data_IF_802182198618
#
_entry.id   IF_802182198618
#
_cell.length_a   1.000
_cell.length_b   1.000
_cell.length_c   1.000
_cell.angle_alpha   90.00
_cell.angle_beta   90.00
_cell.angle_gamma   90.00
#
_symmetry.space_group_name_H-M   'P 1'
#
loop_
_entity.id
_entity.type
_entity.pdbx_description
1 polymer ?
#
# COMPACT_ATOMS: atom_id res chain seq x y z
N UNK A 1 -11.23 3.39 -8.24
CA UNK A 1 -10.51 3.88 -9.92
C UNK A 1 -9.52 4.45 -10.13
N UNK A 2 -8.97 3.61 -11.23
CA UNK A 2 -7.39 4.05 -11.38
C UNK A 2 -7.66 5.12 -12.62
N UNK A 3 -6.98 6.14 -12.45
CA UNK A 3 -6.48 7.02 -12.95
C UNK A 3 -6.31 6.82 -14.76
N UNK A 4 -6.17 7.89 -15.58
CA UNK A 4 -6.27 7.53 -16.91
C UNK A 4 -5.07 7.46 -17.15
N UNK A 5 -3.74 7.47 -16.73
CA UNK A 5 -2.23 7.15 -16.56
C UNK A 5 -2.33 6.57 -14.96
N UNK A 6 -2.17 5.52 -15.06
CA UNK A 6 -1.82 5.15 -13.57
C UNK A 6 -0.24 5.04 -13.39
N UNK A 7 0.52 4.63 -14.32
CA UNK A 7 1.93 4.90 -13.33
C UNK A 7 2.21 3.59 -13.03
N UNK A 8 3.32 3.53 -12.08
CA UNK A 8 3.78 2.69 -11.09
C UNK A 8 2.04 2.56 -9.93
N UNK A 9 1.72 1.01 -9.89
CA UNK A 9 0.82 1.00 -9.10
C UNK A 9 1.07 -0.04 -8.24
N UNK A 10 0.96 0.53 -6.54
CA UNK A 10 1.40 -0.18 -5.85
C UNK A 10 0.41 -1.12 -5.02
N UNK A 11 0.64 -2.00 -4.83
CA UNK A 11 -0.21 -2.90 -3.92
C UNK A 11 0.26 -4.24 -3.18
N UNK A 12 -0.99 -4.55 -2.63
CA UNK A 12 -0.13 -6.33 -1.92
C UNK A 12 -0.18 -7.14 -2.59
N UNK A 13 0.66 -8.20 -2.33
CA UNK A 13 0.39 -9.72 -3.47
C UNK A 13 -1.48 -10.41 -3.83
N UNK A 14 -2.06 -9.75 -3.05
CA UNK A 14 -3.52 -10.29 -3.48
C UNK A 14 -4.09 -9.64 -4.15
N UNK A 15 -3.46 -8.63 -5.20
CA UNK A 15 -3.95 -7.62 -6.38
C UNK A 15 -3.09 -8.59 -7.38
N UNK A 16 -1.88 -9.58 -7.45
CA UNK A 16 -1.16 -10.19 -8.15
C UNK A 16 -2.36 -11.35 -9.10
N UNK A 17 -2.00 -11.60 -10.23
CA UNK A 17 -2.86 -12.11 -10.90
C UNK A 17 -4.11 -12.31 -11.72
N UNK A 18 -4.67 -11.31 -11.21
CA UNK A 18 -6.41 -11.31 -10.73
C UNK A 18 -6.66 -10.20 -11.92
N UNK A 19 -7.92 -9.40 -11.96
CA UNK A 19 -8.28 -8.60 -12.80
C UNK A 19 -8.00 -7.11 -12.61
N UNK A 20 -7.38 -6.96 -11.16
CA UNK A 20 -6.73 -5.52 -10.68
C UNK A 20 -5.87 -5.69 -11.88
N UNK A 21 -4.51 -6.31 -11.31
CA UNK A 21 -3.42 -6.38 -12.30
C UNK A 21 -3.84 -6.13 -14.23
N UNK A 22 -4.95 -7.41 -14.47
CA UNK A 22 -4.85 -7.13 -15.77
C UNK A 22 -5.35 -5.25 -16.29
N UNK A 23 -6.22 -4.66 -15.75
CA UNK A 23 -6.85 -3.36 -15.41
C UNK A 23 -5.88 -2.50 -15.43
N UNK A 24 -4.85 -2.18 -14.48
CA UNK A 24 -3.65 -1.56 -14.54
C UNK A 24 -2.57 -1.62 -15.83
N UNK A 25 -2.27 -3.00 -16.27
CA UNK A 25 -1.34 -3.05 -17.63
C UNK A 25 -2.58 -2.68 -18.28
N UNK A 26 -3.65 -2.86 -18.99
CA UNK A 26 -4.37 -2.20 -19.78
C UNK A 26 -4.74 -1.11 -20.24
N UNK A 27 -4.34 -0.71 -19.03
CA UNK A 27 -4.05 0.98 -18.98
C UNK A 27 -2.97 1.63 -19.40
N UNK A 28 -1.81 0.46 -19.41
CA UNK A 28 -0.51 1.41 -19.77
C UNK A 28 0.29 1.45 -18.50
N UNK A 29 -0.15 1.49 -17.16
CA UNK A 29 0.38 0.93 -16.08
C UNK A 29 1.05 -0.13 -15.51
N UNK A 30 1.99 0.29 -14.75
CA UNK A 30 2.80 -1.04 -13.89
C UNK A 30 2.65 -1.61 -12.74
N UNK A 31 2.00 -2.96 -12.53
CA UNK A 31 1.98 -3.32 -11.23
C UNK A 31 3.29 -3.29 -10.61
N UNK A 32 3.34 -2.73 -9.58
CA UNK A 32 4.40 -3.05 -8.47
C UNK A 32 3.74 -3.62 -6.94
N UNK A 33 3.75 -4.78 -6.89
CA UNK A 33 3.30 -5.81 -6.08
C UNK A 33 4.95 -6.48 -4.85
N UNK A 34 4.00 -6.78 -4.00
CA UNK A 34 5.36 -7.18 -3.21
C UNK A 34 5.08 -8.88 -3.55
N UNK A 35 6.77 -9.63 -3.58
CA UNK A 35 5.53 -11.18 -4.23
C UNK A 35 6.40 -12.29 -2.81
N UNK A 36 5.82 -12.83 -2.38
CA UNK A 36 5.94 -13.45 -1.19
C UNK A 36 6.98 -15.13 -1.96
N UNK A 37 6.90 -15.34 -3.54
CA UNK A 37 7.33 -16.36 -4.00
C UNK A 37 7.34 -16.31 -5.71
N UNK A 38 7.70 -16.53 -6.48
CA UNK A 38 7.49 -16.80 -7.86
C UNK A 38 7.81 -18.49 -8.39
N UNK A 39 7.08 -18.50 -9.97
CA UNK A 39 7.40 -19.96 -10.36
C UNK A 39 8.99 -19.85 -10.95
N UNK A 40 9.58 -20.70 -10.72
CA UNK A 40 10.67 -21.32 -10.98
C UNK A 40 12.00 -21.58 -9.60
N UNK A 41 12.90 -22.48 -10.31
CA UNK A 41 13.80 -22.77 -9.13
C UNK A 41 15.19 -22.21 -9.18
N UNK A 42 15.81 -22.41 -8.39
CA UNK A 42 17.44 -21.71 -8.67
C UNK A 42 17.48 -20.75 -8.25
N UNK A 43 18.89 -20.48 -8.37
CA UNK A 43 19.27 -18.73 -8.40
C UNK A 43 19.11 -17.65 -8.89
N UNK A 44 18.59 -17.81 -9.88
CA UNK A 44 18.01 -17.13 -10.95
C UNK A 44 16.38 -16.68 -10.54
N UNK A 45 15.68 -17.76 -10.15
CA UNK A 45 14.36 -17.04 -10.11
C UNK A 45 14.32 -16.14 -8.25
N UNK A 46 15.71 -16.64 -8.00
CA UNK A 46 15.83 -15.74 -6.22
C UNK A 46 15.88 -14.32 -6.68
N UNK A 47 17.33 -13.99 -7.40
CA UNK A 47 17.27 -13.39 -7.38
C UNK A 47 16.29 -12.07 -8.71
N UNK A 48 15.35 -12.71 -9.07
CA UNK A 48 14.71 -11.98 -10.38
C UNK A 48 12.99 -11.68 -8.72
N UNK A 49 13.33 -12.02 -7.43
CA UNK A 49 11.92 -11.77 -6.71
C UNK A 49 12.63 -11.27 -5.92
N UNK A 50 14.06 -11.20 -5.24
CA UNK A 50 14.55 -10.12 -4.47
C UNK A 50 14.50 -8.89 -5.12
N UNK A 51 15.03 -8.71 -6.72
CA UNK A 51 14.85 -7.35 -7.72
C UNK A 51 13.67 -6.73 -7.50
N UNK A 52 12.48 -7.28 -7.81
CA UNK A 52 11.42 -7.09 -7.67
C UNK A 52 11.34 -6.21 -6.27
N UNK A 53 11.27 -6.90 -5.15
CA UNK A 53 11.06 -6.81 -3.80
C UNK A 53 11.54 -5.77 -3.38
N UNK A 54 12.90 -5.60 -3.85
CA UNK A 54 13.56 -4.50 -3.47
C UNK A 54 13.07 -3.21 -4.48
N UNK A 55 12.84 -3.20 -5.50
CA UNK A 55 12.02 -2.15 -6.11
C UNK A 55 10.69 -1.19 -5.14
N UNK A 56 9.87 -2.48 -4.78
CA UNK A 56 9.09 -1.72 -3.98
C UNK A 56 9.31 -1.89 -2.53
N UNK A 57 9.73 -2.49 -2.31
CA UNK A 57 9.92 -2.43 -1.08
C UNK A 57 9.12 -1.38 -0.03
N UNK A 58 10.58 -0.01 -0.10
CA UNK A 58 10.71 1.28 0.63
C UNK A 58 9.17 2.31 0.45
N UNK A 59 8.08 1.88 -0.64
CA UNK A 59 7.14 1.88 -0.63
C UNK A 59 6.52 1.77 0.08
N UNK A 60 6.16 -0.16 -0.07
CA UNK A 60 5.56 -0.78 0.93
C UNK A 60 5.70 -0.89 2.77
N UNK A 61 6.74 -0.47 2.73
CA UNK A 61 7.22 -0.14 4.39
C UNK A 61 6.86 1.24 4.52
N UNK A 62 6.66 2.56 3.84
CA UNK A 62 6.00 3.60 4.32
C UNK A 62 4.14 3.76 4.32
N UNK A 63 4.18 2.67 3.40
CA UNK A 63 2.52 2.31 3.21
C UNK A 63 1.61 1.31 5.09
N UNK A 64 2.54 0.35 4.92
CA UNK A 64 2.72 -0.76 6.21
C UNK A 64 2.83 0.44 7.69
N UNK A 65 3.69 1.50 7.71
CA UNK A 65 3.93 2.62 8.86
C UNK A 65 2.56 2.89 9.12
N UNK A 66 1.85 3.44 7.89
CA UNK A 66 0.54 4.48 8.08
C UNK A 66 -0.65 3.15 8.66
N UNK A 67 -0.29 1.92 7.88
CA UNK A 67 -1.24 1.30 8.82
C UNK A 67 -1.15 0.59 10.04
N UNK A 68 0.10 0.36 10.49
CA UNK A 68 0.51 0.09 11.69
C UNK A 68 0.31 0.91 12.87
N UNK A 69 0.13 2.19 12.27
CA UNK A 69 -0.25 3.57 13.31
C UNK A 69 -1.52 3.45 13.42
N UNK A 70 -2.56 3.13 12.74
CA UNK A 70 -4.00 3.40 12.51
C UNK A 70 -4.10 2.22 13.80
N UNK A 71 -3.85 1.29 13.43
CA UNK A 71 -3.93 0.06 14.02
C UNK A 71 -3.53 0.03 15.80
N UNK A 72 -2.74 1.03 16.09
CA UNK A 72 -1.81 1.10 17.49
C UNK A 72 -2.31 2.17 18.10
N UNK A 73 -2.82 3.38 17.38
CA UNK A 73 -3.04 4.67 18.25
C UNK A 73 -4.19 4.77 17.98
N UNK A 74 -5.03 4.72 16.46
CA UNK A 74 -6.30 5.23 15.66
C UNK A 74 -7.59 4.21 16.02
N UNK A 75 -7.43 3.30 17.19
CA UNK A 75 -8.49 2.21 17.03
C UNK A 75 -8.84 1.35 16.25
N UNK A 76 -8.19 1.38 14.88
CA UNK A 76 -8.33 0.38 14.00
C UNK A 76 -8.28 -1.43 14.48
N UNK A 77 -7.51 -1.66 16.09
CA UNK A 77 -7.53 -3.05 16.18
C UNK A 77 -8.39 -3.38 16.84
N UNK A 78 -9.39 -2.49 17.39
CA UNK A 78 -10.56 -2.67 18.26
C UNK A 78 -11.56 -2.68 17.08
N UNK A 79 -11.73 -2.31 15.74
CA UNK A 79 -12.69 -2.15 14.79
C UNK A 79 -13.48 -3.64 15.28
N UNK A 80 -14.59 -3.69 15.17
CA UNK A 80 -15.66 -4.53 14.72
C UNK A 80 -16.29 -5.06 13.88
N UNK A 81 -15.70 -4.16 12.52
CA UNK A 81 -16.13 -4.87 11.18
C UNK A 81 -17.35 -4.67 10.57
N UNK A 82 -18.36 -4.09 11.48
CA UNK A 82 -19.82 -3.79 11.53
C UNK A 82 -20.11 -3.05 10.81
N UNK A 83 -20.23 -3.51 9.09
CA UNK A 83 -21.09 -2.74 8.19
C UNK A 83 -19.64 -2.29 7.04
N UNK A 84 -20.36 -1.82 5.69
CA UNK A 84 -19.41 -1.17 4.88
C UNK A 84 -19.17 0.55 5.13
N UNK A 85 -20.52 1.34 5.74
CA UNK A 85 -20.45 2.42 6.01
C UNK A 85 -19.70 2.79 7.15
N UNK A 86 -20.40 2.44 8.53
CA UNK A 86 -19.49 1.88 9.91
C UNK A 86 -17.93 1.90 9.72
N UNK A 87 -17.84 1.17 8.95
CA UNK A 87 -16.24 1.05 8.55
C UNK A 87 -15.53 2.06 7.92
N UNK A 88 -15.81 2.42 6.57
CA UNK A 88 -15.53 3.55 5.81
C UNK A 88 -15.71 4.80 6.92
N UNK A 89 -16.20 4.90 7.53
CA UNK A 89 -16.16 6.11 8.03
C UNK A 89 -14.82 6.28 9.04
N UNK A 90 -14.69 5.04 10.00
CA UNK A 90 -13.72 4.94 10.85
C UNK A 90 -12.38 4.89 10.25
N UNK A 91 -12.50 4.04 8.75
CA UNK A 91 -10.96 4.18 8.39
C UNK A 91 -10.56 6.05 7.60
N UNK A 92 -11.59 6.41 7.46
CA UNK A 92 -11.41 7.77 6.59
C UNK A 92 -11.05 8.62 7.76
N UNK A 93 -11.51 8.88 9.00
CA UNK A 93 -11.61 9.36 10.05
C UNK A 93 -10.10 9.33 10.69
N UNK A 94 -9.60 8.31 10.60
CA UNK A 94 -8.62 7.53 11.29
C UNK A 94 -7.15 8.39 9.81
N UNK A 95 -7.55 8.49 8.74
CA UNK A 95 -6.59 9.20 7.65
C UNK A 95 -6.90 10.42 8.19
N UNK A 96 -7.83 11.25 8.22
CA UNK A 96 -7.76 13.08 8.13
C UNK A 96 -6.99 12.90 9.55
N UNK A 97 -7.21 11.95 10.53
CA UNK A 97 -6.13 12.44 12.07
C UNK A 97 -4.78 11.95 11.57
N UNK A 98 -4.72 11.31 10.69
CA UNK A 98 -2.91 11.01 10.63
C UNK A 98 -2.05 11.93 9.75
N UNK A 99 -3.74 12.11 8.60
CA UNK A 99 -2.40 13.62 7.89
C UNK A 99 -2.54 14.64 8.43
N UNK A 100 -3.65 15.13 9.27
CA UNK A 100 -3.59 16.62 10.41
C UNK A 100 -2.29 16.61 11.02
N UNK A 101 -1.71 15.20 12.04
CA UNK A 101 -0.81 15.26 12.36
C UNK A 101 0.71 15.16 11.58
N UNK A 102 0.62 14.14 10.58
CA UNK A 102 1.68 14.42 9.44
C UNK A 102 2.03 15.51 9.11
N UNK A 103 1.23 16.41 8.67
CA UNK A 103 1.29 18.00 8.45
C UNK A 103 1.87 19.01 9.10
N UNK A 104 1.35 18.83 10.78
CA UNK A 104 2.38 19.36 11.55
C UNK A 104 3.96 18.85 11.34
N UNK A 105 3.95 17.76 12.16
CA UNK A 105 5.38 17.25 11.45
C UNK A 105 6.20 18.08 10.27
N UNK A 106 5.57 17.98 9.44
CA UNK A 106 6.03 18.58 8.00
C UNK A 106 6.65 20.19 7.85
N UNK A 107 5.78 20.47 8.63
CA UNK A 107 5.45 21.85 8.65
C UNK A 107 6.67 22.53 9.48
N UNK A 108 6.91 21.66 11.27
CA UNK A 108 8.18 21.83 12.17
C UNK A 108 9.03 21.45 11.05
N UNK A 109 9.46 20.55 10.54
CA UNK A 109 10.55 20.39 9.93
C UNK A 109 11.24 21.39 8.69
N UNK A 110 10.22 21.93 8.39
CA UNK A 110 10.45 22.50 6.73
C UNK A 110 10.92 23.91 7.50
N UNK A 111 10.19 24.69 9.34
CA UNK A 111 10.79 25.41 9.67
C UNK A 111 11.87 25.46 10.81
N UNK A 112 12.73 24.31 10.83
CA UNK A 112 14.32 23.63 11.13
C UNK A 112 15.04 24.29 10.63
#
# INVERSE_FOLDING_TARGET
MLPPEPGNVYGDSAFTGGPAERLIISRGGRPRTMCTGIWGRGPDALARLEANNAAVRRVHCRIEKVFGTWKRSYGLRRMRWLGLAKAGLQVRLAAIAYNLRRTVTLLHAAAA
#
